data_IF_167636398887
#
_entry.id   IF_167636398887
#
_cell.length_a   1.000
_cell.length_b   1.000
_cell.length_c   1.000
_cell.angle_alpha   90.00
_cell.angle_beta   90.00
_cell.angle_gamma   90.00
#
_symmetry.space_group_name_H-M   'P 1'
#
loop_
_entity.id
_entity.type
_entity.pdbx_description
1 polymer ?
#
# COMPACT_ATOMS: atom_id res chain seq x y z
N UNK A 1 19.26 -36.80 -5.24
CA UNK A 1 18.90 -36.38 -3.46
C UNK A 1 19.25 -35.36 -3.10
N UNK A 2 18.39 -33.78 -3.87
CA UNK A 2 17.62 -33.38 -3.83
C UNK A 2 17.23 -32.97 -1.87
N UNK A 3 18.42 -31.42 -2.20
CA UNK A 3 17.56 -31.16 -1.05
C UNK A 3 16.94 -30.07 -1.56
N UNK A 4 16.17 -29.53 -2.14
CA UNK A 4 15.38 -28.25 -2.47
C UNK A 4 15.23 -27.22 -1.30
N UNK A 5 16.33 -26.42 -1.63
CA UNK A 5 15.52 -25.01 -0.98
C UNK A 5 14.67 -24.60 -1.73
N UNK A 6 13.67 -24.73 -0.71
CA UNK A 6 12.48 -23.60 -0.97
C UNK A 6 12.99 -22.30 -0.52
N UNK A 7 12.71 -21.34 -1.90
CA UNK A 7 12.65 -20.35 -1.98
C UNK A 7 11.60 -19.44 -0.78
N UNK A 8 12.15 -19.46 0.69
CA UNK A 8 11.03 -19.02 1.57
C UNK A 8 10.71 -17.64 1.06
N UNK A 9 9.50 -17.20 0.11
CA UNK A 9 9.14 -16.17 -0.61
C UNK A 9 8.74 -15.25 0.49
N UNK A 10 10.03 -14.51 0.13
CA UNK A 10 9.86 -13.04 0.68
C UNK A 10 8.87 -12.25 1.17
N UNK A 11 7.96 -12.23 2.08
CA UNK A 11 6.61 -11.83 2.39
C UNK A 11 6.63 -10.59 2.14
N UNK A 12 6.66 -9.46 0.73
CA UNK A 12 7.38 -8.58 0.64
C UNK A 12 6.97 -7.12 1.75
N UNK A 13 7.29 -6.53 2.14
CA UNK A 13 6.86 -6.00 3.79
C UNK A 13 6.33 -4.90 2.72
N UNK A 14 5.53 -4.59 3.81
CA UNK A 14 4.06 -3.65 3.03
C UNK A 14 4.54 -2.45 2.35
N UNK A 15 6.15 -1.84 2.80
CA UNK A 15 6.92 -0.92 1.86
C UNK A 15 6.68 -0.96 0.33
N UNK A 16 7.00 -2.47 0.08
CA UNK A 16 6.57 -2.46 -1.22
C UNK A 16 5.63 -3.03 -2.03
N UNK A 17 4.44 -3.36 -1.80
CA UNK A 17 3.11 -2.94 -1.76
C UNK A 17 2.74 -1.53 -1.74
N UNK A 18 2.74 -0.58 -1.20
CA UNK A 18 2.82 0.80 -0.96
C UNK A 18 3.55 1.80 -1.71
N UNK A 19 4.72 1.07 -1.92
CA UNK A 19 5.74 1.84 -3.27
C UNK A 19 5.28 1.35 -4.71
N UNK A 20 4.78 0.36 -4.74
CA UNK A 20 3.61 -0.18 -5.82
C UNK A 20 3.01 0.61 -6.58
N UNK A 21 2.17 1.60 -5.43
CA UNK A 21 0.84 2.11 -5.93
C UNK A 21 1.61 3.40 -6.18
N UNK A 22 2.72 4.03 -6.12
CA UNK A 22 3.02 4.97 -6.64
C UNK A 22 3.74 6.22 -5.74
N UNK A 23 3.79 5.79 -4.33
CA UNK A 23 4.14 6.41 -3.39
C UNK A 23 5.46 6.70 -3.41
N UNK A 24 5.54 7.62 -2.52
CA UNK A 24 7.12 7.81 -2.50
C UNK A 24 8.12 7.06 -1.69
N UNK A 25 9.50 6.62 -1.26
CA UNK A 25 9.98 5.50 -0.73
C UNK A 25 10.21 6.19 0.84
N UNK A 26 9.97 7.51 1.16
CA UNK A 26 9.98 8.11 2.52
C UNK A 26 8.96 7.73 3.43
N UNK A 27 7.48 7.96 2.59
CA UNK A 27 6.12 7.62 3.17
C UNK A 27 6.30 6.19 3.20
N UNK A 28 6.85 4.94 2.34
CA UNK A 28 6.88 4.09 1.96
C UNK A 28 7.33 3.16 3.66
N UNK A 29 8.63 4.01 3.60
CA UNK A 29 9.50 3.46 5.13
C UNK A 29 8.71 3.94 6.32
N UNK A 30 7.63 5.05 6.23
CA UNK A 30 7.32 5.55 7.40
C UNK A 30 5.93 4.81 8.06
N UNK A 31 5.48 4.26 6.51
CA UNK A 31 3.98 3.70 6.83
C UNK A 31 4.60 1.76 7.71
N UNK A 32 5.73 1.28 7.33
CA UNK A 32 6.47 0.34 7.46
C UNK A 32 6.35 0.33 8.97
N UNK A 33 7.31 1.47 9.57
CA UNK A 33 7.84 1.65 10.95
C UNK A 33 6.62 2.18 11.34
N UNK A 34 5.30 2.65 11.43
CA UNK A 34 3.93 2.14 11.81
C UNK A 34 3.20 1.35 11.75
N UNK A 35 3.86 0.27 11.38
CA UNK A 35 3.15 -1.11 11.24
C UNK A 35 2.43 -1.31 10.38
N UNK A 36 2.15 -0.44 8.97
CA UNK A 36 1.69 -0.96 7.67
C UNK A 36 1.64 -2.19 7.03
N UNK A 37 1.06 -3.12 7.19
CA UNK A 37 1.50 -4.17 6.43
C UNK A 37 1.08 -4.28 5.13
N UNK A 38 -0.62 -4.59 4.49
CA UNK A 38 -0.59 -4.38 3.16
C UNK A 38 -1.96 -3.54 3.23
N UNK A 39 -1.86 -2.54 1.90
CA UNK A 39 -3.03 -1.69 1.46
C UNK A 39 -4.48 -2.34 1.62
N UNK A 40 -5.09 -1.65 2.06
CA UNK A 40 -6.76 -1.90 1.62
C UNK A 40 -6.96 -2.31 0.61
N UNK A 41 -8.21 -2.57 0.43
CA UNK A 41 -8.95 -2.78 -1.26
C UNK A 41 -9.10 -1.18 -2.05
N UNK A 42 -9.93 -0.41 -0.92
CA UNK A 42 -9.91 1.07 -1.17
C UNK A 42 -8.49 1.34 -1.09
N UNK A 43 -7.46 1.46 -0.62
CA UNK A 43 -6.08 2.06 -1.08
C UNK A 43 -5.57 1.24 -2.11
N UNK A 44 -5.59 0.74 -2.52
CA UNK A 44 -5.03 0.03 -3.88
C UNK A 44 -5.49 0.68 -5.63
N UNK A 45 -6.89 0.36 -5.02
CA UNK A 45 -7.83 1.22 -5.70
C UNK A 45 -8.14 2.62 -6.28
N UNK A 46 -7.93 3.43 -5.02
CA UNK A 46 -7.76 5.12 -5.03
C UNK A 46 -6.17 5.44 -5.29
N UNK A 47 -5.25 5.04 -4.38
CA UNK A 47 -4.06 5.91 -4.27
C UNK A 47 -3.91 5.96 -5.57
N UNK A 48 -3.50 5.33 -6.70
CA UNK A 48 -3.01 5.50 -8.27
C UNK A 48 -3.63 6.68 -9.07
N UNK A 49 -5.31 6.34 -8.46
CA UNK A 49 -6.66 7.63 -9.03
C UNK A 49 -6.08 8.81 -8.41
N UNK A 50 -5.74 8.95 -7.66
CA UNK A 50 -5.19 10.29 -6.64
C UNK A 50 -4.35 10.98 -7.00
N UNK A 51 -3.42 9.63 -7.40
CA UNK A 51 -1.47 10.88 -7.43
C UNK A 51 -1.41 10.78 -8.96
N UNK A 52 -2.47 10.19 -9.69
CA UNK A 52 -3.18 10.81 -11.27
C UNK A 52 -4.26 12.32 -11.09
N UNK A 53 -4.15 12.74 -10.33
CA UNK A 53 -4.56 14.02 -10.13
C UNK A 53 -6.14 14.04 -10.42
N UNK A 54 -6.66 13.03 -10.34
CA UNK A 54 -8.08 12.41 -10.77
C UNK A 54 -8.67 12.35 -10.08
N UNK A 55 -10.23 13.20 -10.07
CA UNK A 55 -11.31 13.35 -8.73
C UNK A 55 -11.89 11.72 -9.06
N UNK A 56 -11.71 11.20 -7.85
CA UNK A 56 -12.07 9.69 -7.05
C UNK A 56 -13.31 10.10 -6.18
N UNK A 57 -14.50 9.52 -6.55
CA UNK A 57 -15.36 8.75 -4.93
C UNK A 57 -15.66 7.51 -4.99
N UNK A 58 -14.84 7.40 -3.63
CA UNK A 58 -14.44 6.08 -3.03
C UNK A 58 -16.02 5.67 -2.21
N UNK A 59 -16.24 4.13 -1.99
CA UNK A 59 -17.56 4.07 -1.36
C UNK A 59 -17.02 2.48 -0.39
N UNK A 60 -17.14 3.17 0.92
CA UNK A 60 -16.10 1.94 1.63
C UNK A 60 -16.78 1.60 3.01
N UNK A 61 -17.00 0.86 3.86
CA UNK A 61 -16.95 0.77 5.14
C UNK A 61 -16.43 1.99 6.18
N UNK A 62 -16.64 2.06 6.94
CA UNK A 62 -15.76 2.76 8.45
C UNK A 62 -14.77 1.81 8.81
N UNK A 63 -13.49 2.37 9.09
CA UNK A 63 -12.46 1.89 9.38
C UNK A 63 -11.63 0.61 8.37
N UNK A 64 -12.19 0.64 7.10
CA UNK A 64 -11.58 -0.02 6.26
C UNK A 64 -9.88 0.87 5.13
N UNK A 65 -10.12 1.67 6.15
CA UNK A 65 -8.97 3.01 5.57
C UNK A 65 -8.97 3.95 4.42
N UNK A 66 -10.47 4.19 4.17
CA UNK A 66 -10.50 5.27 3.21
C UNK A 66 -9.73 6.56 3.69
N UNK A 67 -9.65 7.13 4.68
CA UNK A 67 -8.77 8.24 5.27
C UNK A 67 -7.35 8.20 5.26
N UNK A 68 -6.53 7.06 5.06
CA UNK A 68 -5.22 6.75 4.49
C UNK A 68 -5.48 6.83 2.93
N UNK A 69 -6.27 6.21 2.39
CA UNK A 69 -6.32 6.10 0.91
C UNK A 69 -6.27 7.44 0.10
N UNK A 70 -6.86 8.64 0.50
CA UNK A 70 -6.96 9.55 0.24
C UNK A 70 -5.57 10.75 1.02
N UNK A 71 -5.40 10.45 2.02
CA UNK A 71 -4.21 11.42 2.88
C UNK A 71 -2.51 11.37 2.47
N UNK A 72 -2.70 9.95 2.38
CA UNK A 72 -1.30 9.13 1.71
C UNK A 72 -1.01 9.85 0.23
N UNK A 73 -1.20 9.69 -0.58
CA UNK A 73 -0.92 10.55 -2.15
C UNK A 73 -0.53 12.34 -1.70
N UNK A 74 -1.17 12.69 -0.60
CA UNK A 74 -0.93 14.46 -0.41
C UNK A 74 0.13 14.66 0.22
N UNK A 75 1.17 13.38 0.92
CA UNK A 75 1.64 13.68 2.01
C UNK A 75 3.17 13.42 0.87
#
# INVERSE_FOLDING_TARGET
>A
MEAEQGVEAVKPSGAAEFAALGLGEELCKALADLGYEEPTPIQREAIPHVIAGRDVLGQAATGTGKTAAFALPIL
#
